data_IF_139380259281
#
_entry.id   IF_139380259281
#
_cell.length_a   1.000
_cell.length_b   1.000
_cell.length_c   1.000
_cell.angle_alpha   90.00
_cell.angle_beta   90.00
_cell.angle_gamma   90.00
#
_symmetry.space_group_name_H-M   'P 1'
#
loop_
_entity.id
_entity.type
_entity.pdbx_description
1 polymer ?
#
# COMPACT_ATOMS: atom_id res chain seq x y z
N UNK A 1 10.92 32.76 10.00
CA UNK A 1 10.65 32.50 8.94
C UNK A 1 10.11 31.46 8.72
N UNK A 2 8.64 31.71 8.30
CA UNK A 2 8.03 30.95 7.65
C UNK A 2 8.25 30.22 6.51
N UNK A 3 8.80 28.53 6.53
CA UNK A 3 8.95 27.86 5.62
C UNK A 3 7.82 27.69 4.29
N UNK A 4 8.56 28.04 3.17
CA UNK A 4 7.51 28.61 2.56
C UNK A 4 7.38 26.94 1.66
N UNK A 5 6.12 26.42 2.05
CA UNK A 5 5.74 24.75 1.19
C UNK A 5 5.41 25.66 0.04
N UNK A 6 7.17 25.30 -1.02
CA UNK A 6 6.44 25.26 -2.74
C UNK A 6 6.07 24.21 -2.75
N UNK A 7 4.71 23.91 -2.82
CA UNK A 7 3.78 22.78 -3.55
C UNK A 7 4.57 22.51 -4.86
N UNK A 8 4.32 21.40 -5.52
CA UNK A 8 4.82 21.10 -7.08
C UNK A 8 3.71 21.70 -7.79
N UNK A 9 3.90 22.50 -8.31
CA UNK A 9 3.37 23.21 -9.58
C UNK A 9 2.31 22.17 -10.24
N UNK A 10 2.39 21.56 -10.31
CA UNK A 10 1.30 19.98 -10.97
C UNK A 10 0.43 19.29 -10.28
N UNK A 11 -0.96 19.54 -10.20
CA UNK A 11 -1.90 19.13 -9.48
C UNK A 11 -1.50 17.24 -9.91
N UNK A 12 -1.44 16.70 -10.82
CA UNK A 12 -1.22 15.29 -10.26
C UNK A 12 0.05 14.80 -9.66
N UNK A 13 1.05 15.80 -9.19
CA UNK A 13 2.33 15.93 -8.46
C UNK A 13 2.41 17.00 -7.09
N UNK A 14 0.95 16.83 -6.58
CA UNK A 14 0.80 17.68 -5.69
C UNK A 14 1.18 16.93 -4.08
N UNK A 15 1.51 15.86 -4.21
CA UNK A 15 1.94 14.99 -2.83
C UNK A 15 3.17 14.67 -2.84
N UNK A 16 4.09 15.78 -3.64
CA UNK A 16 5.22 16.47 -3.69
C UNK A 16 5.85 17.47 -3.72
N UNK A 17 6.54 17.63 -2.16
CA UNK A 17 6.60 19.03 -1.70
C UNK A 17 8.14 19.05 -2.08
N UNK A 18 8.43 20.56 -2.93
CA UNK A 18 9.47 20.81 -2.56
C UNK A 18 10.62 21.10 -1.93
N UNK A 19 9.98 21.12 -0.52
CA UNK A 19 10.80 21.65 1.08
C UNK A 19 9.76 20.59 1.66
N UNK A 20 9.82 19.57 2.00
CA UNK A 20 9.03 18.17 3.10
C UNK A 20 9.13 18.70 4.38
N UNK A 21 8.40 18.93 4.90
CA UNK A 21 8.26 18.76 6.28
C UNK A 21 7.23 18.29 6.75
N UNK A 22 7.58 16.87 7.37
CA UNK A 22 6.51 16.03 7.84
C UNK A 22 6.98 15.46 9.26
N UNK A 23 5.49 14.95 10.01
CA UNK A 23 5.86 14.26 11.42
C UNK A 23 7.34 13.08 10.66
N UNK A 24 7.66 13.48 11.73
CA UNK A 24 8.34 11.81 12.08
C UNK A 24 9.20 11.93 11.21
N UNK A 25 9.01 12.17 10.27
CA UNK A 25 9.94 11.78 8.60
C UNK A 25 11.41 12.44 8.31
N UNK A 26 11.81 13.29 8.16
CA UNK A 26 13.03 13.87 7.74
C UNK A 26 13.40 14.69 8.45
N UNK A 27 13.12 14.99 9.43
CA UNK A 27 13.85 15.91 10.83
C UNK A 27 14.16 14.95 11.69
N UNK A 28 15.38 14.76 12.26
CA UNK A 28 15.59 14.21 13.70
C UNK A 28 15.32 15.27 14.86
N UNK A 29 14.92 14.87 15.94
CA UNK A 29 14.48 15.32 16.73
C UNK A 29 15.67 16.76 17.57
N UNK A 30 16.98 16.18 16.79
CA UNK A 30 17.55 17.30 16.87
C UNK A 30 17.42 19.11 16.35
N UNK A 31 16.80 18.65 15.38
CA UNK A 31 16.37 19.65 14.13
C UNK A 31 15.57 20.34 14.10
N UNK A 32 15.39 21.62 14.77
CA UNK A 32 13.93 22.47 14.69
C UNK A 32 14.20 22.82 12.88
N UNK A 33 12.34 22.72 12.36
CA UNK A 33 11.35 22.20 13.24
C UNK A 33 10.95 20.75 13.11
N UNK A 34 11.59 20.16 14.58
CA UNK A 34 11.30 19.11 14.83
C UNK A 34 9.37 18.45 14.55
N UNK A 35 8.96 17.55 14.13
CA UNK A 35 7.90 17.35 13.83
C UNK A 35 7.74 15.97 14.33
N UNK A 36 7.34 15.40 15.87
CA UNK A 36 7.06 14.25 16.44
C UNK A 36 6.01 13.43 15.67
N UNK A 37 6.50 12.00 15.49
CA UNK A 37 5.90 10.99 14.80
C UNK A 37 4.21 10.40 15.73
N UNK A 38 3.53 9.27 14.70
CA UNK A 38 2.18 9.42 15.16
C UNK A 38 1.76 8.57 16.72
N UNK A 39 3.33 7.80 17.06
CA UNK A 39 2.94 6.78 17.96
C UNK A 39 3.72 7.71 19.51
N UNK A 40 2.39 8.55 19.77
CA UNK A 40 2.54 9.50 20.79
C UNK A 40 1.23 9.63 21.47
N UNK A 41 0.64 9.52 22.85
CA UNK A 41 -0.60 9.79 23.25
C UNK A 41 -1.60 10.76 22.52
N UNK A 42 -0.82 11.92 22.55
CA UNK A 42 -1.26 13.21 21.67
C UNK A 42 -0.44 13.39 20.56
N UNK A 43 -1.09 14.25 19.30
CA UNK A 43 0.00 14.86 18.60
C UNK A 43 -0.42 16.08 18.61
N UNK A 44 0.78 17.01 18.28
CA UNK A 44 0.61 18.49 18.28
C UNK A 44 0.04 18.81 16.85
N UNK A 45 -0.61 19.32 16.25
CA UNK A 45 -0.62 19.87 14.85
C UNK A 45 -1.16 20.90 14.43
N UNK A 46 -0.06 21.95 14.10
CA UNK A 46 0.26 23.13 13.78
C UNK A 46 -0.32 23.22 12.28
N UNK A 47 -0.97 23.92 12.34
CA UNK A 47 -1.73 23.91 10.75
C UNK A 47 -1.06 25.57 10.08
N UNK A 48 -0.73 26.28 11.02
CA UNK A 48 0.12 27.67 10.60
C UNK A 48 1.85 27.48 9.95
N UNK A 49 2.24 26.32 10.58
CA UNK A 49 3.45 25.60 10.07
C UNK A 49 2.87 25.02 8.68
N UNK A 50 2.40 24.05 8.83
CA UNK A 50 2.19 23.36 7.42
C UNK A 50 1.05 23.79 7.06
N UNK A 51 0.72 25.04 5.96
CA UNK A 51 -0.05 25.57 4.97
C UNK A 51 -0.49 24.39 4.06
N UNK A 52 -2.19 24.17 4.08
CA UNK A 52 -2.56 23.05 3.25
C UNK A 52 -2.42 22.01 3.65
N UNK A 53 -2.17 21.61 4.77
CA UNK A 53 -2.26 20.69 5.93
C UNK A 53 -3.94 20.21 5.77
N UNK A 54 -4.56 19.02 5.50
CA UNK A 54 -5.80 18.84 5.61
C UNK A 54 -6.76 18.07 6.53
N UNK A 55 -7.21 18.08 7.28
CA UNK A 55 -7.92 17.23 8.10
C UNK A 55 -9.42 16.84 7.82
N UNK A 56 -9.42 15.45 8.44
CA UNK A 56 -10.68 15.21 8.05
C UNK A 56 -11.29 14.18 9.24
N UNK A 57 -12.49 14.97 9.80
CA UNK A 57 -13.35 14.45 10.76
C UNK A 57 -13.49 12.59 9.95
N UNK A 58 -13.55 11.64 10.90
CA UNK A 58 -14.32 10.05 10.52
C UNK A 58 -15.93 10.45 10.74
N UNK A 59 -16.28 10.04 10.56
CA UNK A 59 -17.48 9.54 10.44
C UNK A 59 -18.09 8.92 11.97
N UNK A 60 -18.62 9.30 12.76
CA UNK A 60 -18.57 9.23 14.46
C UNK A 60 -19.54 7.55 14.54
N UNK A 61 -19.68 6.94 13.96
CA UNK A 61 -19.71 5.40 14.19
C UNK A 61 -18.83 4.33 13.81
N UNK A 62 -17.53 5.17 13.24
CA UNK A 62 -16.20 4.64 12.70
C UNK A 62 -15.52 4.13 13.53
N UNK A 63 -15.38 3.08 13.76
CA UNK A 63 -13.68 2.49 15.04
C UNK A 63 -13.03 3.17 14.53
N UNK A 64 -11.72 3.70 15.46
CA UNK A 64 -10.37 4.38 15.31
C UNK A 64 -9.32 3.18 14.15
N UNK A 65 -9.88 1.89 15.18
CA UNK A 65 -9.29 1.06 14.22
C UNK A 65 -9.00 1.02 12.91
N UNK A 66 -10.54 0.88 12.36
CA UNK A 66 -10.69 1.10 10.71
C UNK A 66 -10.05 2.20 10.35
N UNK A 67 -10.30 3.17 11.12
CA UNK A 67 -9.49 4.78 10.63
C UNK A 67 -8.47 4.37 10.42
N UNK A 68 -7.88 3.70 11.07
CA UNK A 68 -6.14 3.63 11.31
C UNK A 68 -5.58 3.12 10.10
N UNK A 69 -6.74 2.32 9.01
CA UNK A 69 -6.34 1.89 7.94
C UNK A 69 -6.28 2.64 6.51
N UNK A 70 -7.04 4.14 7.04
CA UNK A 70 -7.67 4.82 5.67
C UNK A 70 -5.97 5.57 4.85
N UNK A 71 -5.26 5.86 5.93
CA UNK A 71 -3.93 6.24 4.91
C UNK A 71 -3.19 5.54 4.09
N UNK A 72 -2.94 3.77 4.60
CA UNK A 72 -2.65 3.18 3.48
C UNK A 72 -3.56 2.16 2.42
N UNK A 73 -4.52 2.33 2.77
CA UNK A 73 -5.50 2.05 1.90
C UNK A 73 -6.02 3.30 0.72
N UNK A 74 -5.81 4.88 1.39
CA UNK A 74 -5.77 5.70 0.31
C UNK A 74 -4.65 5.70 -1.04
N UNK A 75 -3.06 5.43 -0.21
CA UNK A 75 -2.30 5.32 -1.34
C UNK A 75 -2.64 3.79 -2.20
N UNK A 76 -3.32 2.94 -2.11
CA UNK A 76 -3.52 2.03 -2.96
C UNK A 76 -4.43 2.56 -4.06
N UNK A 77 -5.82 3.12 -3.23
CA UNK A 77 -6.53 3.58 -4.11
C UNK A 77 -5.90 4.90 -5.13
N UNK A 78 -5.10 5.37 -4.67
CA UNK A 78 -4.71 6.25 -6.19
C UNK A 78 -3.78 5.35 -6.88
N UNK A 79 -2.92 4.58 -6.45
CA UNK A 79 -1.96 4.00 -7.59
C UNK A 79 -2.93 2.96 -8.48
N UNK A 80 -3.88 2.71 -8.40
CA UNK A 80 -5.18 2.14 -9.52
C UNK A 80 -6.09 3.34 -10.13
N UNK A 81 -6.18 4.92 -9.27
CA UNK A 81 -6.25 5.76 -10.31
C UNK A 81 -5.61 6.16 -10.83
N UNK A 82 -4.08 6.35 -10.74
CA UNK A 82 -2.79 6.41 -11.81
C UNK A 82 -3.27 5.64 -13.23
N UNK A 83 -3.66 4.37 -12.61
CA UNK A 83 -3.27 3.45 -13.59
C UNK A 83 -4.46 3.60 -14.56
N UNK A 84 -5.73 3.76 -13.96
CA UNK A 84 -6.85 3.89 -14.77
C UNK A 84 -7.04 5.31 -15.79
N UNK A 85 -6.46 6.33 -15.10
CA UNK A 85 -5.99 7.10 -15.61
C UNK A 85 -4.91 7.19 -17.09
N UNK A 86 -3.84 6.66 -16.92
CA UNK A 86 -3.32 5.99 -17.89
C UNK A 86 -3.72 4.93 -19.01
N UNK A 87 -5.01 4.38 -19.19
CA UNK A 87 -5.57 3.42 -19.72
C UNK A 87 -5.17 1.99 -19.34
N UNK A 88 -4.22 1.92 -18.14
CA UNK A 88 -3.83 1.05 -17.82
C UNK A 88 -4.38 0.28 -16.85
N UNK A 89 -5.44 0.53 -16.33
CA UNK A 89 -6.68 -0.43 -15.79
C UNK A 89 -8.08 -0.10 -16.20
N UNK A 90 -8.62 -0.93 -15.65
CA UNK A 90 -10.63 -0.86 -16.03
C UNK A 90 -11.20 -1.99 -15.65
N UNK A 91 -12.34 -1.61 -15.40
CA UNK A 91 -13.65 -2.60 -15.10
C UNK A 91 -13.36 -4.26 -15.73
N UNK A 92 -13.48 -5.34 -14.88
CA UNK A 92 -13.03 -6.44 -15.45
C UNK A 92 -11.51 -7.30 -15.92
N UNK A 93 -10.71 -6.15 -15.52
CA UNK A 93 -9.26 -6.60 -15.34
C UNK A 93 -8.36 -7.85 -14.66
N UNK A 94 -7.59 -8.00 -14.90
CA UNK A 94 -7.43 -9.69 -14.12
C UNK A 94 -6.15 -8.34 -13.75
N UNK A 95 -6.14 -8.68 -11.89
CA UNK A 95 -4.99 -8.18 -11.22
C UNK A 95 -4.14 -8.83 -10.53
N UNK A 96 -2.83 -8.63 -10.40
CA UNK A 96 -1.63 -9.78 -9.84
C UNK A 96 -1.13 -8.34 -8.83
N UNK A 97 -0.98 -8.99 -7.39
CA UNK A 97 -0.61 -8.07 -6.42
C UNK A 97 0.76 -8.83 -6.03
N UNK A 98 1.60 -7.94 -5.87
CA UNK A 98 3.02 -9.00 -5.34
C UNK A 98 3.06 -8.22 -4.17
N UNK A 99 3.67 -9.58 -3.05
CA UNK A 99 3.46 -8.54 -1.65
C UNK A 99 2.61 -8.56 -1.07
N UNK A 100 2.39 -9.77 0.12
CA UNK A 100 1.29 -9.90 1.16
C UNK A 100 1.28 -9.39 2.07
N UNK A 101 1.87 -8.42 2.48
CA UNK A 101 2.05 -7.40 3.32
C UNK A 101 0.80 -6.49 3.83
N UNK A 102 0.83 -5.58 5.04
CA UNK A 102 -0.50 -4.94 4.91
C UNK A 102 -0.75 -4.18 3.50
N UNK A 103 0.10 -3.20 2.94
CA UNK A 103 -0.39 -2.68 1.41
C UNK A 103 -0.76 -3.75 0.24
N UNK A 104 -0.42 -4.89 0.21
CA UNK A 104 -0.65 -6.00 -0.63
C UNK A 104 -2.31 -6.47 -0.36
N UNK A 105 -2.72 -6.48 1.13
CA UNK A 105 -3.80 -6.80 1.44
C UNK A 105 -4.99 -6.29 1.15
N UNK A 106 -4.49 -4.52 1.61
CA UNK A 106 -5.08 -3.36 1.19
C UNK A 106 -5.29 -3.13 -0.37
N UNK A 107 -4.43 -3.30 -1.09
CA UNK A 107 -4.30 -3.57 -2.19
C UNK A 107 -5.15 -4.59 -3.12
N UNK A 108 -5.56 -5.71 -2.74
CA UNK A 108 -6.47 -7.23 -3.04
C UNK A 108 -8.00 -6.27 -2.91
N UNK A 109 -8.65 -5.69 -1.63
CA UNK A 109 -9.37 -4.95 -1.34
C UNK A 109 -9.89 -3.67 -2.24
N UNK A 110 -9.08 -2.96 -2.52
CA UNK A 110 -9.11 -2.35 -3.73
C UNK A 110 -9.25 -2.37 -4.66
N UNK A 111 -8.60 -3.02 -5.58
CA UNK A 111 -8.44 -3.55 -6.60
C UNK A 111 -9.91 -4.33 -6.98
N UNK A 112 -10.51 -5.21 -5.59
CA UNK A 112 -11.94 -5.49 -6.17
C UNK A 112 -12.94 -5.23 -6.18
N UNK A 113 -13.27 -3.47 -5.30
CA UNK A 113 -13.81 -2.67 -5.53
C UNK A 113 -13.67 -1.67 -6.13
N UNK A 114 -12.82 -1.61 -6.87
CA UNK A 114 -12.84 -0.66 -8.09
C UNK A 114 -12.68 -1.59 -9.59
N UNK A 115 -13.49 -2.44 -9.34
CA UNK A 115 -13.64 -3.41 -10.60
C UNK A 115 -12.88 -4.62 -11.19
N UNK A 116 -11.72 -4.95 -10.46
CA UNK A 116 -11.18 -6.18 -11.31
C UNK A 116 -11.81 -7.28 -11.30
N UNK A 117 -11.63 -8.07 -12.47
CA UNK A 117 -12.54 -9.00 -12.44
C UNK A 117 -12.27 -10.10 -11.61
N UNK A 118 -10.60 -10.27 -11.68
CA UNK A 118 -9.78 -11.35 -11.17
C UNK A 118 -8.76 -10.65 -10.26
N UNK A 119 -8.26 -11.32 -9.26
CA UNK A 119 -7.24 -10.71 -8.57
C UNK A 119 -6.70 -12.01 -7.73
N UNK A 120 -5.02 -11.74 -8.15
CA UNK A 120 -3.76 -12.89 -7.77
C UNK A 120 -2.65 -12.12 -6.96
N UNK A 121 -2.52 -12.71 -5.49
CA UNK A 121 -2.43 -11.98 -4.35
C UNK A 121 -0.43 -13.87 -4.54
N UNK A 122 0.42 -12.51 -5.04
CA UNK A 122 1.93 -13.42 -4.47
C UNK A 122 2.36 -12.80 -3.51
N UNK A 123 2.89 -14.50 -2.37
CA UNK A 123 3.26 -13.33 -1.22
C UNK A 123 3.67 -14.56 -0.32
N UNK A 124 4.30 -14.40 0.81
CA UNK A 124 4.01 -15.36 1.96
C UNK A 124 4.24 -14.37 3.24
N UNK A 125 4.13 -15.47 4.22
CA UNK A 125 3.74 -16.51 4.54
C UNK A 125 1.95 -17.20 4.40
N UNK A 126 2.04 -18.15 4.28
CA UNK A 126 0.38 -19.17 3.88
C UNK A 126 -0.41 -18.41 5.40
N UNK A 127 0.02 -18.32 6.42
CA UNK A 127 -0.94 -17.74 7.81
C UNK A 127 0.47 -16.99 8.77
N UNK A 128 -0.05 -15.76 8.25
CA UNK A 128 -1.72 -15.32 8.57
C UNK A 128 -2.18 -14.42 6.65
N UNK A 129 -1.17 -13.95 6.16
CA UNK A 129 -0.79 -13.16 5.31
C UNK A 129 -1.69 -13.75 4.21
N UNK A 130 -1.59 -14.84 3.54
CA UNK A 130 -2.02 -15.54 1.56
C UNK A 130 -3.89 -15.64 2.52
N UNK A 131 -3.73 -16.67 3.35
CA UNK A 131 -4.90 -16.47 4.22
C UNK A 131 -6.13 -15.51 3.74
N UNK A 132 -5.37 -14.38 4.59
CA UNK A 132 -6.00 -13.33 4.70
C UNK A 132 -6.17 -12.37 3.69
N UNK A 133 -5.62 -11.97 2.95
CA UNK A 133 -5.53 -12.00 1.57
C UNK A 133 -7.09 -12.73 0.56
N UNK A 134 -6.90 -14.06 0.76
CA UNK A 134 -8.26 -14.92 0.13
C UNK A 134 -9.52 -14.43 0.52
N UNK A 135 -9.36 -13.93 2.22
CA UNK A 135 -10.63 -13.01 2.78
C UNK A 135 -11.19 -11.85 2.21
N UNK A 136 -10.25 -11.33 1.81
CA UNK A 136 -10.15 -10.05 1.17
C UNK A 136 -10.42 -9.96 0.28
N UNK A 137 -10.10 -11.38 -1.16
CA UNK A 137 -11.13 -10.66 -1.77
C UNK A 137 -10.28 -11.91 -3.43
N UNK A 138 -8.53 -12.16 -2.84
CA UNK A 138 -7.65 -12.69 -3.85
C UNK A 138 -8.45 -14.65 -4.40
N UNK A 139 -8.70 -13.91 -5.56
CA UNK A 139 -9.43 -15.61 -6.22
C UNK A 139 -8.34 -16.65 -6.05
N UNK A 140 -6.87 -16.38 -5.85
CA UNK A 140 -6.08 -17.40 -6.23
C UNK A 140 -4.80 -16.68 -5.57
N UNK A 141 -3.54 -17.23 -5.22
CA UNK A 141 -2.22 -17.06 -3.98
C UNK A 141 -1.55 -17.76 -4.95
N UNK A 142 -0.19 -17.07 -4.59
CA UNK A 142 1.11 -17.89 -4.94
C UNK A 142 1.88 -17.70 -4.28
N UNK A 143 2.60 -18.45 -3.32
CA UNK A 143 3.40 -18.69 -1.93
C UNK A 143 4.90 -18.75 -2.25
N UNK A 144 5.30 -17.92 -2.64
CA UNK A 144 7.19 -17.75 -2.58
C UNK A 144 7.51 -18.58 -1.55
N UNK A 145 7.17 -19.02 -0.34
CA UNK A 145 8.50 -19.97 0.46
C UNK A 145 8.01 -21.19 -0.08
N UNK A 146 6.77 -21.41 -0.98
CA UNK A 146 6.59 -23.10 -1.41
C UNK A 146 6.92 -22.89 -3.07
N UNK A 147 7.06 -22.18 -3.69
CA UNK A 147 7.50 -21.76 -4.77
C UNK A 147 8.76 -21.12 -5.09
N UNK A 148 9.84 -21.33 -4.87
CA UNK A 148 11.28 -20.64 -5.28
C UNK A 148 11.56 -19.59 -6.01
N UNK A 149 11.20 -20.64 -7.21
CA UNK A 149 11.96 -20.06 -8.52
C UNK A 149 10.99 -19.29 -9.41
N UNK A 150 11.35 -17.46 -9.55
CA UNK A 150 11.31 -16.80 -10.55
C UNK A 150 10.14 -17.04 -11.16
N UNK A 151 11.08 -18.01 -12.37
CA UNK A 151 10.68 -18.32 -13.41
C UNK A 151 8.98 -19.35 -13.47
N UNK A 152 9.47 -20.33 -12.21
CA UNK A 152 8.26 -21.03 -11.26
C UNK A 152 6.99 -20.08 -11.35
N UNK A 153 7.11 -19.23 -10.13
CA UNK A 153 6.66 -18.28 -9.82
C UNK A 153 5.59 -17.68 -11.19
N UNK A 154 6.38 -16.87 -11.75
CA UNK A 154 5.63 -16.49 -13.31
C UNK A 154 5.02 -17.16 -14.39
N UNK A 155 5.48 -18.82 -14.30
CA UNK A 155 4.74 -19.75 -15.20
C UNK A 155 3.58 -19.91 -13.90
N UNK A 156 3.57 -20.04 -12.70
CA UNK A 156 2.39 -20.10 -11.99
C UNK A 156 1.24 -19.15 -12.23
N UNK A 157 1.62 -17.78 -11.99
CA UNK A 157 0.59 -16.72 -12.05
C UNK A 157 0.15 -16.75 -13.44
N UNK A 158 0.82 -17.10 -14.97
CA UNK A 158 0.84 -17.01 -16.21
C UNK A 158 -0.37 -18.15 -16.16
N UNK A 159 -0.30 -19.41 -15.66
CA UNK A 159 -1.18 -20.20 -15.74
C UNK A 159 -2.99 -20.36 -15.29
N UNK A 160 -2.60 -19.54 -14.16
CA UNK A 160 -3.14 -19.03 -13.57
C UNK A 160 -4.63 -17.89 -14.18
N UNK A 161 -3.94 -17.01 -14.82
CA UNK A 161 -4.51 -16.12 -15.41
C UNK A 161 -5.10 -16.29 -16.83
N UNK A 162 -4.72 -17.46 -17.27
CA UNK A 162 -5.39 -18.52 -18.47
C UNK A 162 -4.18 -18.22 -19.85
N UNK A 163 -2.99 -17.61 -19.20
CA UNK A 163 -1.68 -18.69 -20.02
C UNK A 163 -1.11 -16.50 -21.10
N UNK A 164 -2.57 -15.93 -21.06
CA UNK A 164 -1.73 -14.24 -22.03
C UNK A 164 -0.96 -13.43 -20.77
N UNK A 165 -1.17 -13.54 -19.69
CA UNK A 165 -0.92 -13.23 -18.41
C UNK A 165 -1.99 -11.57 -18.01
N UNK A 166 -1.42 -11.35 -17.18
CA UNK A 166 -2.06 -10.16 -16.17
C UNK A 166 -2.42 -9.05 -16.82
N UNK A 167 -3.42 -7.85 -16.92
CA UNK A 167 -3.60 -6.56 -17.07
C UNK A 167 -2.66 -5.54 -16.33
N UNK A 168 -3.11 -6.08 -15.54
CA UNK A 168 -2.41 -5.06 -13.87
C UNK A 168 -1.43 -5.92 -13.47
N UNK A 169 -0.10 -5.52 -12.66
CA UNK A 169 0.67 -6.44 -11.65
C UNK A 169 0.97 -5.10 -11.05
N UNK A 170 0.81 -4.69 -9.88
CA UNK A 170 0.99 -3.86 -8.44
C UNK A 170 2.25 -4.76 -8.03
N UNK A 171 2.95 -3.88 -7.99
CA UNK A 171 4.19 -4.08 -6.64
C UNK A 171 4.02 -3.31 -5.06
N UNK A 172 3.26 -4.22 -3.79
CA UNK A 172 3.42 -4.12 -3.07
C UNK A 172 4.01 -4.21 -1.87
N UNK A 173 5.11 -5.44 -1.86
CA UNK A 173 6.16 -5.72 -1.73
C UNK A 173 7.42 -5.32 -1.09
N UNK A 174 8.05 -4.18 -1.89
CA UNK A 174 9.14 -3.31 -2.16
C UNK A 174 10.79 -4.28 -2.20
N UNK A 175 9.97 -5.55 -2.67
CA UNK A 175 11.30 -6.43 -2.79
C UNK A 175 11.93 -6.42 -4.32
N UNK A 176 13.09 -5.77 -4.61
CA UNK A 176 13.82 -5.36 -6.22
C UNK A 176 13.32 -6.62 -6.64
N UNK A 177 13.56 -7.59 -6.12
CA UNK A 177 12.98 -9.06 -7.66
C UNK A 177 11.23 -9.06 -8.49
N UNK A 178 10.55 -8.44 -7.67
CA UNK A 178 9.15 -8.01 -7.91
C UNK A 178 9.12 -7.67 -9.07
N UNK A 179 10.07 -6.26 -9.79
CA UNK A 179 9.70 -5.20 -10.60
C UNK A 179 10.34 -6.61 -11.96
N UNK A 180 10.93 -7.17 -12.59
CA UNK A 180 11.02 -8.00 -13.24
C UNK A 180 10.45 -9.27 -13.54
N UNK A 181 10.26 -10.07 -12.24
CA UNK A 181 9.15 -11.00 -12.25
C UNK A 181 7.82 -10.46 -12.78
N UNK A 182 7.22 -9.41 -12.21
CA UNK A 182 5.85 -8.30 -12.28
C UNK A 182 5.70 -7.97 -13.87
N UNK A 183 6.56 -7.59 -14.80
CA UNK A 183 6.97 -7.28 -16.18
C UNK A 183 6.64 -8.64 -16.79
N UNK A 184 7.48 -10.01 -16.42
CA UNK A 184 7.40 -11.06 -17.17
C UNK A 184 5.54 -12.04 -16.64
N UNK A 185 4.94 -11.58 -15.93
CA UNK A 185 3.31 -11.45 -15.55
C UNK A 185 2.69 -10.98 -16.17
N UNK A 186 2.81 -9.53 -16.64
CA UNK A 186 1.87 -8.98 -17.36
C UNK A 186 1.77 -9.75 -18.82
N UNK A 187 0.81 -9.50 -19.14
CA UNK A 187 0.33 -9.67 -21.08
C UNK A 187 0.72 -7.95 -21.91
N UNK A 188 1.22 -8.70 -22.78
CA UNK A 188 1.02 -7.48 -24.23
C UNK A 188 0.54 -6.22 -23.89
N UNK A 189 1.12 -5.09 -23.97
CA UNK A 189 0.30 -3.71 -23.81
C UNK A 189 -0.64 -4.17 -22.11
N UNK A 190 -0.17 -4.54 -21.10
CA UNK A 190 -0.19 -4.54 -19.79
C UNK A 190 0.61 -3.67 -19.18
N UNK A 191 0.32 -3.08 -18.08
CA UNK A 191 0.87 -2.21 -17.20
C UNK A 191 0.99 -2.62 -15.45
N UNK A 192 2.52 -2.78 -15.41
CA UNK A 192 3.21 -2.33 -13.48
C UNK A 192 3.17 -1.52 -13.09
N UNK A 193 2.35 -1.26 -12.16
CA UNK A 193 2.56 -0.43 -11.20
C UNK A 193 3.71 -0.63 -9.85
N UNK A 194 4.82 0.59 -9.97
CA UNK A 194 5.70 0.21 -9.31
C UNK A 194 4.99 1.94 -7.40
N UNK A 195 5.10 1.02 -6.73
CA UNK A 195 4.48 1.69 -4.97
C UNK A 195 5.27 1.11 -4.31
N UNK A 196 5.83 -0.33 -4.07
CA UNK A 196 6.51 -1.20 -3.12
C UNK A 196 8.05 -0.18 -2.85
N UNK A 197 8.48 -0.45 -3.73
CA UNK A 197 10.01 0.28 -3.37
C UNK A 197 9.99 1.57 -2.52
N UNK A 198 9.31 1.94 -1.50
CA UNK A 198 9.13 3.05 -0.87
C UNK A 198 10.25 3.32 0.06
N UNK A 199 11.31 1.88 0.35
CA UNK A 199 12.21 2.37 1.09
C UNK A 199 13.70 2.24 0.42
N UNK A 200 13.80 1.91 -0.86
CA UNK A 200 14.75 1.97 -1.65
C UNK A 200 15.89 0.94 -0.82
N UNK A 201 15.09 -0.53 -1.21
CA UNK A 201 15.90 -1.96 -0.66
C UNK A 201 16.76 -2.30 -1.36
N UNK A 202 17.62 -1.84 -2.39
CA UNK A 202 18.22 -1.59 -3.36
C UNK A 202 17.51 -1.83 -4.78
N UNK A 203 18.89 -1.74 -6.13
CA UNK A 203 19.03 -2.18 -7.32
C UNK A 203 18.50 -3.27 -7.92
N UNK A 204 18.12 -3.47 -9.10
CA UNK A 204 18.01 -4.97 -9.74
C UNK A 204 18.15 -4.43 -11.48
N UNK A 205 18.59 -5.51 -12.12
CA UNK A 205 18.94 -5.13 -13.45
C UNK A 205 17.26 -5.44 -13.86
N UNK A 206 16.45 -4.23 -15.10
CA UNK A 206 15.79 -4.73 -15.45
C UNK A 206 15.44 -4.46 -17.47
N UNK A 207 15.07 -4.92 -17.60
CA UNK A 207 15.43 -5.84 -19.31
C UNK A 207 14.01 -4.32 -19.75
N UNK A 208 14.78 -3.26 -20.29
CA UNK A 208 14.39 -2.45 -21.12
C UNK A 208 14.06 -2.95 -22.17
N UNK A 209 14.27 -4.10 -22.76
CA UNK A 209 13.62 -4.76 -24.21
C UNK A 209 12.36 -5.29 -23.98
N UNK A 210 12.55 -5.91 -22.75
CA UNK A 210 11.24 -6.04 -22.91
C UNK A 210 9.63 -5.73 -22.49
N UNK A 211 10.10 -4.83 -21.81
CA UNK A 211 9.31 -3.43 -21.58
C UNK A 211 8.71 -3.26 -23.05
N UNK A 212 9.55 -2.60 -23.63
CA UNK A 212 9.61 -2.15 -24.97
C UNK A 212 8.86 -3.49 -26.01
N UNK A 213 9.06 -4.37 -26.10
CA UNK A 213 8.47 -5.47 -27.26
C UNK A 213 7.18 -5.72 -26.63
N UNK A 214 7.07 -5.65 -25.24
CA UNK A 214 5.76 -6.08 -24.69
C UNK A 214 4.63 -4.69 -24.68
N UNK A 215 5.13 -3.87 -25.14
CA UNK A 215 4.21 -2.57 -25.58
C UNK A 215 4.19 -2.18 -23.98
N UNK A 216 4.58 -2.02 -22.96
CA UNK A 216 4.13 -1.99 -20.99
C UNK A 216 4.29 -0.30 -21.06
N UNK A 217 2.92 -0.43 -20.28
CA UNK A 217 2.86 1.12 -19.02
C UNK A 217 3.76 0.49 -18.03
N UNK A 218 4.37 1.68 -17.52
CA UNK A 218 5.82 0.98 -16.14
C UNK A 218 4.96 2.51 -15.60
N UNK A 219 4.34 2.67 -14.24
CA UNK A 219 3.81 3.72 -13.32
C UNK A 219 4.26 3.69 -12.21
N UNK A 220 4.75 4.64 -11.74
CA UNK A 220 5.36 5.00 -10.31
C UNK A 220 3.87 5.77 -9.01
N UNK A 221 4.09 5.14 -8.44
CA UNK A 221 3.21 5.68 -6.89
C UNK A 221 3.64 6.03 -6.06
N UNK A 222 3.65 6.89 -5.26
CA UNK A 222 4.22 7.33 -4.34
C UNK A 222 2.94 8.15 -3.75
N UNK A 223 2.86 7.67 -2.30
CA UNK A 223 1.81 8.10 -1.37
C UNK A 223 0.69 8.82 -1.93
N UNK A 224 0.30 9.54 -1.51
CA UNK A 224 -1.18 9.94 -1.34
C UNK A 224 -1.05 11.41 -1.68
N UNK A 225 -2.44 12.34 -2.43
CA UNK A 225 -2.80 13.94 -2.10
C UNK A 225 -3.89 13.63 -0.96
N UNK A 226 -3.63 15.03 -0.28
CA UNK A 226 -4.48 15.33 1.23
C UNK A 226 -6.17 15.49 0.21
N UNK A 227 -6.47 15.21 -0.94
CA UNK A 227 -7.89 15.30 -1.53
C UNK A 227 -8.19 13.98 -2.18
N UNK A 228 -7.33 12.87 -1.96
CA UNK A 228 -7.53 11.51 -2.23
C UNK A 228 -8.29 10.81 -0.65
N UNK A 229 -7.21 11.25 0.09
CA UNK A 229 -7.80 10.50 1.77
C UNK A 229 -8.84 10.01 1.47
N UNK A 230 -9.98 11.31 1.76
CA UNK A 230 -11.73 11.15 1.86
C UNK A 230 -12.21 9.37 0.89
N UNK A 231 -11.38 9.67 -0.43
CA UNK A 231 -12.24 8.10 -0.81
C UNK A 231 -11.74 6.69 -0.34
N UNK A 232 -10.18 6.74 0.67
CA UNK A 232 -10.08 5.53 1.69
C UNK A 232 -11.12 5.82 2.62
N UNK A 233 -11.32 6.58 3.68
CA UNK A 233 -12.28 6.67 4.05
C UNK A 233 -13.60 5.78 3.86
N UNK A 234 -13.81 6.67 3.06
CA UNK A 234 -14.92 6.31 1.93
C UNK A 234 -15.56 4.98 2.10
N UNK A 235 -14.62 3.99 1.60
CA UNK A 235 -13.91 2.66 1.26
C UNK A 235 -14.18 1.72 1.98
N UNK A 236 -13.52 1.96 3.30
CA UNK A 236 -13.90 1.57 4.65
C UNK A 236 -15.08 1.80 5.19
N UNK A 237 -15.25 2.87 5.42
CA UNK A 237 -16.83 3.04 6.14
C UNK A 237 -18.02 1.84 5.28
N UNK A 238 -17.79 2.27 4.31
CA UNK A 238 -18.67 1.55 3.02
C UNK A 238 -18.70 -0.36 3.32
N UNK A 239 -17.51 -0.44 3.09
CA UNK A 239 -17.06 -1.95 3.30
C UNK A 239 -16.74 -2.70 4.47
N UNK A 240 -17.21 -2.15 5.29
CA UNK A 240 -17.02 -2.66 7.05
C UNK A 240 -17.48 -3.33 7.27
N UNK A 241 -18.52 -3.94 7.02
CA UNK A 241 -19.14 -5.09 7.06
C UNK A 241 -18.69 -6.51 5.89
N UNK A 242 -18.08 -5.91 4.84
CA UNK A 242 -18.15 -6.48 3.49
C UNK A 242 -16.69 -7.48 3.79
N UNK A 243 -15.86 -6.84 4.56
CA UNK A 243 -14.52 -7.26 4.83
C UNK A 243 -13.94 -7.55 6.51
N UNK A 244 -12.89 -8.20 6.22
CA UNK A 244 -12.38 -8.46 7.70
C UNK A 244 -11.03 -7.66 8.27
N UNK A 245 -11.86 -6.13 7.93
CA UNK A 245 -10.39 -5.00 8.08
C UNK A 245 -9.97 -5.25 9.48
N UNK A 246 -10.36 -5.44 11.05
CA UNK A 246 -9.40 -5.39 12.03
C UNK A 246 -8.82 -6.59 12.44
N UNK A 247 -9.64 -7.41 11.34
CA UNK A 247 -8.48 -9.31 11.59
C UNK A 247 -6.70 -8.59 10.69
N UNK A 248 -6.76 -7.54 10.27
CA UNK A 248 -5.18 -6.86 9.90
C UNK A 248 -4.73 -6.76 10.99
N UNK A 249 -4.91 -6.09 11.99
CA UNK A 249 -4.32 -5.55 13.00
C UNK A 249 -4.01 -6.40 14.31
N UNK A 250 -2.93 -6.55 15.26
CA UNK A 250 -2.14 -6.97 16.11
C UNK A 250 -2.04 -5.56 16.57
N UNK A 251 -3.35 -5.71 18.30
CA UNK A 251 -2.78 -4.27 18.55
C UNK A 251 -1.65 -4.56 19.94
N UNK A 252 -1.21 -3.64 19.74
CA UNK A 252 0.10 -3.72 21.23
C UNK A 252 -0.22 -2.37 21.77
N UNK A 253 -0.28 -2.49 23.14
CA UNK A 253 -0.27 -1.38 24.20
C UNK A 253 1.14 -0.71 23.96
N UNK A 254 1.12 0.89 24.10
CA UNK A 254 2.04 2.18 24.24
C UNK A 254 2.79 1.99 25.59
N UNK A 255 3.45 0.91 25.42
CA UNK A 255 4.17 0.79 26.39
C UNK A 255 5.93 0.34 25.78
N UNK A 256 7.06 0.62 26.71
CA UNK A 256 8.31 -0.05 25.96
C UNK A 256 8.37 -1.34 25.43
N UNK A 257 7.76 -1.77 26.48
CA UNK A 257 7.71 -3.68 25.80
C UNK A 257 6.46 -4.06 24.81
N UNK A 258 5.75 -3.55 24.51
CA UNK A 258 4.40 -3.53 23.55
C UNK A 258 5.03 -3.01 22.52
N UNK A 259 5.56 -1.49 21.89
CA UNK A 259 5.97 -1.40 21.31
C UNK A 259 7.72 -2.13 20.44
N UNK A 260 8.37 -2.70 21.31
CA UNK A 260 9.12 -3.75 20.60
C UNK A 260 8.76 -5.15 20.63
N UNK A 261 7.94 -5.52 21.08
CA UNK A 261 7.12 -6.90 20.89
C UNK A 261 6.50 -6.40 19.32
N UNK A 262 5.90 -5.44 19.04
CA UNK A 262 4.93 -5.29 17.90
C UNK A 262 6.40 -5.40 16.81
N UNK A 263 7.26 -4.68 16.79
CA UNK A 263 8.10 -4.00 16.11
C UNK A 263 8.94 -5.80 15.90
N UNK A 264 9.26 -7.12 16.71
CA UNK A 264 9.80 -8.24 16.79
C UNK A 264 9.00 -8.86 15.71
N UNK A 265 7.42 -8.96 16.34
CA UNK A 265 7.15 -9.95 15.58
C UNK A 265 6.35 -8.94 14.21
N UNK A 266 6.51 -8.22 13.80
CA UNK A 266 6.23 -7.59 12.74
C UNK A 266 7.50 -8.03 11.70
N UNK A 267 9.03 -8.14 11.84
CA UNK A 267 10.09 -8.46 11.59
C UNK A 267 9.85 -10.34 11.33
N UNK A 268 9.11 -10.76 11.87
CA UNK A 268 9.25 -12.44 12.15
C UNK A 268 7.68 -12.52 11.27
N UNK A 269 7.24 -11.14 10.52
CA UNK A 269 6.02 -11.61 9.75
C UNK A 269 4.99 -12.38 10.18
N UNK A 270 4.88 -11.96 11.92
CA UNK A 270 3.86 -13.17 12.94
C UNK A 270 2.61 -12.31 12.61
N UNK A 271 2.69 -11.06 12.03
CA UNK A 271 1.06 -9.74 11.88
C UNK A 271 1.65 -9.50 10.84
N UNK A 272 0.21 -9.62 10.44
CA UNK A 272 -0.06 -8.48 9.12
C UNK A 272 0.44 -7.37 9.35
N UNK A 273 -0.45 -6.39 10.03
CA UNK A 273 -0.47 -5.03 10.62
C UNK A 273 -0.31 -4.67 12.29
N UNK A 274 1.00 -4.57 12.76
CA UNK A 274 1.20 -4.52 14.01
C UNK A 274 0.66 -2.65 14.25
N UNK A 275 -0.48 -2.38 15.46
CA UNK A 275 -1.38 -1.25 15.67
C UNK A 275 -0.49 -0.58 16.82
N UNK A 276 -0.32 0.49 17.27
CA UNK A 276 -0.23 0.58 18.68
C UNK A 276 -0.75 2.00 19.10
N UNK A 277 -1.49 0.97 20.60
CA UNK A 277 -2.38 2.05 20.92
C UNK A 277 -2.34 2.07 22.41
N UNK A 278 -2.13 4.00 22.11
CA UNK A 278 -2.30 4.72 23.37
C UNK A 278 -3.40 4.54 24.37
N UNK A 279 -4.34 4.51 24.30
CA UNK A 279 -5.56 4.64 24.83
C UNK A 279 -6.59 2.92 24.27
N UNK A 280 -5.75 1.79 25.10
CA UNK A 280 -6.98 0.85 25.21
C UNK A 280 -8.58 0.86 25.24
N UNK A 281 -9.17 1.72 26.28
CA UNK A 281 -10.24 2.06 26.07
C UNK A 281 -11.26 2.67 24.79
N UNK A 282 -10.10 3.37 24.11
CA UNK A 282 -10.98 3.46 22.95
C UNK A 282 -10.69 2.82 21.78
N UNK A 283 -10.63 1.67 21.99
CA UNK A 283 -10.01 0.54 21.30
C UNK A 283 -11.32 -0.59 21.81
N UNK A 284 -12.52 -0.89 20.54
CA UNK A 284 -13.29 -1.85 20.12
C UNK A 284 -13.31 -2.23 19.33
#
# INVERSE_FOLDING_TARGET
VRPLLLLHPFPQTANKCLTPVYYGRYLGFDKAPHMWGGWAEYVYVDLEMLPGTKIYKLPDDMSLRLGALSEPLTSCIRAFNRASRAGGFSWGDTVVIQGSGPIGILAVAAAREMGAGRVICVGAPEEPRLKLAREFGAEATVNIQEIKSPQERIARVREIVGGFGADLVMDCSGHPTAGPEGIEMLRDGGTYVEMGQFTDAGSIETSWHRICTKDLNVLGSWGFTGNDLPLGVDMLYRTRDKYPWLKMQTIYPFTEEGVAQAVKDAMAMKTVKSTIVPWPELVE
#
